data_IF_328191360312
#
_entry.id   IF_328191360312
#
_cell.length_a   1.000
_cell.length_b   1.000
_cell.length_c   1.000
_cell.angle_alpha   90.00
_cell.angle_beta   90.00
_cell.angle_gamma   90.00
#
_symmetry.space_group_name_H-M   'P 1'
#
loop_
_entity.id
_entity.type
_entity.pdbx_description
1 polymer ?
#
# COMPACT_ATOMS: atom_id res chain seq x y z
N UNK A 1 -15.62 -11.20 -4.49
CA UNK A 1 -14.63 -10.08 -3.43
C UNK A 1 -13.97 -9.60 -4.96
N UNK A 2 -14.50 -8.08 -5.33
CA UNK A 2 -13.64 -7.88 -6.76
C UNK A 2 -11.79 -7.40 -6.75
N UNK A 3 -11.39 -7.93 -7.53
CA UNK A 3 -10.07 -7.58 -7.67
C UNK A 3 -9.66 -6.50 -7.26
N UNK A 4 -9.71 -5.39 -7.85
CA UNK A 4 -9.59 -3.75 -7.43
C UNK A 4 -10.80 -3.27 -6.95
N UNK A 5 -10.99 -2.04 -6.30
CA UNK A 5 -11.50 -0.99 -6.34
C UNK A 5 -10.81 0.23 -6.61
N UNK A 6 -11.46 1.31 -7.56
CA UNK A 6 -10.76 2.29 -8.01
C UNK A 6 -10.95 3.58 -6.82
N UNK A 7 -10.53 4.06 -6.74
CA UNK A 7 -10.60 5.35 -5.59
C UNK A 7 -10.52 6.52 -6.41
N UNK A 8 -11.97 7.07 -5.97
CA UNK A 8 -12.36 8.08 -7.08
C UNK A 8 -12.56 9.45 -6.21
N UNK A 9 -12.10 9.64 -5.06
CA UNK A 9 -12.66 10.52 -3.97
C UNK A 9 -11.33 11.05 -2.97
N UNK A 10 -10.85 12.75 -2.49
CA UNK A 10 -10.28 12.34 -1.94
C UNK A 10 -10.66 11.91 -0.78
N UNK A 11 -11.82 12.11 -0.36
CA UNK A 11 -12.25 11.44 1.25
C UNK A 11 -12.16 10.01 0.97
N UNK A 12 -12.20 9.33 -0.04
CA UNK A 12 -11.73 7.35 -0.21
C UNK A 12 -10.43 7.77 0.09
N UNK A 13 -9.65 8.54 -0.65
CA UNK A 13 -7.79 8.74 -0.50
C UNK A 13 -7.57 8.77 0.72
N UNK A 14 -8.33 9.70 1.25
CA UNK A 14 -7.78 9.86 2.72
C UNK A 14 -8.31 8.69 3.86
N UNK A 15 -9.14 8.10 3.78
CA UNK A 15 -9.71 6.86 3.98
C UNK A 15 -8.43 5.50 3.94
N UNK A 16 -8.36 5.38 2.96
CA UNK A 16 -7.11 4.22 2.63
C UNK A 16 -6.02 4.80 2.98
N UNK A 17 -5.10 5.81 3.43
CA UNK A 17 -3.81 6.95 3.46
C UNK A 17 -3.64 6.46 5.19
N UNK A 18 -4.48 6.26 6.19
CA UNK A 18 -4.59 5.68 7.57
C UNK A 18 -3.92 4.22 7.81
N UNK A 19 -2.59 4.40 7.84
CA UNK A 19 -2.23 2.69 8.58
C UNK A 19 -2.70 1.93 9.11
N UNK A 20 -3.55 2.19 10.13
CA UNK A 20 -4.52 1.75 10.89
C UNK A 20 -5.58 1.02 9.87
N UNK A 21 -6.25 1.80 9.34
CA UNK A 21 -7.27 1.70 8.57
C UNK A 21 -6.65 0.08 7.49
N UNK A 22 -5.53 0.22 6.85
CA UNK A 22 -4.39 -0.45 5.75
C UNK A 22 -4.45 -1.73 6.50
N UNK A 23 -4.15 -1.98 7.40
CA UNK A 23 -3.86 -3.23 8.70
C UNK A 23 -5.28 -3.41 8.57
N UNK A 24 -6.62 -3.33 9.35
CA UNK A 24 -7.53 -3.45 8.80
C UNK A 24 -7.86 -3.85 7.85
N UNK A 25 -7.67 -3.43 6.69
CA UNK A 25 -8.22 -3.93 5.43
C UNK A 25 -7.07 -4.79 4.99
N UNK A 26 -6.54 -5.12 4.91
CA UNK A 26 -5.19 -6.31 4.87
C UNK A 26 -5.92 -7.92 5.80
N UNK A 27 -6.37 -7.53 7.06
CA UNK A 27 -7.43 -8.75 8.00
C UNK A 27 -8.21 -9.19 7.04
N UNK A 28 -9.20 -8.18 6.57
CA UNK A 28 -10.21 -8.26 6.15
C UNK A 28 -10.22 -8.93 4.50
N UNK A 29 -9.09 -8.79 3.96
CA UNK A 29 -8.86 -9.34 2.84
C UNK A 29 -8.90 -10.86 2.75
N UNK A 30 -7.72 -11.40 3.80
CA UNK A 30 -7.93 -12.92 4.04
C UNK A 30 -9.23 -13.36 4.38
N UNK A 31 -9.85 -12.82 5.98
CA UNK A 31 -10.94 -13.34 5.92
C UNK A 31 -12.22 -12.53 7.39
N UNK A 32 -13.13 -13.13 7.06
CA UNK A 32 -13.89 -12.32 7.84
C UNK A 32 -14.21 -12.20 9.35
N UNK A 33 -14.22 -10.70 10.53
CA UNK A 33 -13.52 -10.58 11.16
C UNK A 33 -14.80 -9.65 12.18
N UNK A 34 -15.35 -9.70 13.10
CA UNK A 34 -16.10 -9.23 13.83
C UNK A 34 -15.22 -7.63 14.91
N UNK A 35 -15.72 -7.38 14.93
CA UNK A 35 -14.84 -5.30 15.72
C UNK A 35 -14.32 -5.98 16.81
N UNK A 36 -14.76 -7.20 17.34
CA UNK A 36 -14.03 -7.55 18.74
C UNK A 36 -12.87 -8.38 18.39
N UNK A 37 -13.05 -9.37 17.59
CA UNK A 37 -11.53 -10.13 16.59
C UNK A 37 -10.53 -9.47 16.12
N UNK A 38 -11.08 -8.04 15.72
CA UNK A 38 -9.86 -7.16 15.17
C UNK A 38 -9.34 -6.22 16.38
N UNK A 39 -9.94 -5.95 17.52
CA UNK A 39 -9.55 -5.48 18.44
C UNK A 39 -8.58 -6.06 19.28
N UNK A 40 -8.67 -7.46 19.31
CA UNK A 40 -7.62 -8.23 19.87
C UNK A 40 -6.46 -8.15 19.05
N UNK A 41 -6.93 -8.82 17.58
CA UNK A 41 -5.64 -8.67 17.12
C UNK A 41 -4.44 -7.54 16.94
N UNK A 42 -5.17 -6.84 16.96
CA UNK A 42 -4.67 -5.19 16.81
C UNK A 42 -4.13 -4.75 18.03
N UNK A 43 -4.52 -5.48 19.05
CA UNK A 43 -4.20 -5.30 20.53
C UNK A 43 -4.92 -3.47 20.72
N UNK A 44 -6.18 -3.29 20.34
CA UNK A 44 -6.62 -1.67 20.82
C UNK A 44 -7.96 -1.77 21.21
N UNK A 45 -8.88 -0.57 21.34
CA UNK A 45 -9.78 -0.73 22.09
C UNK A 45 -10.75 -0.88 20.90
N UNK A 46 -12.06 -1.35 21.61
CA UNK A 46 -13.04 -2.20 20.58
C UNK A 46 -14.03 -0.55 20.14
N UNK A 47 -13.91 0.60 20.73
CA UNK A 47 -14.34 2.21 20.27
C UNK A 47 -13.22 2.36 19.63
N UNK A 48 -11.99 2.41 19.19
CA UNK A 48 -11.26 2.73 18.33
C UNK A 48 -11.14 2.01 16.38
N UNK A 49 -11.13 0.91 17.30
CA UNK A 49 -11.95 -0.09 15.82
C UNK A 49 -12.78 0.11 15.53
N UNK A 50 -14.19 0.02 15.90
CA UNK A 50 -15.30 0.63 15.64
C UNK A 50 -15.25 1.76 14.62
N UNK A 51 -14.62 2.85 14.96
CA UNK A 51 -14.19 4.52 14.42
C UNK A 51 -14.24 3.91 13.08
N UNK A 52 -12.73 3.07 12.83
CA UNK A 52 -12.46 2.64 11.59
C UNK A 52 -12.81 2.11 10.72
N UNK A 53 -13.64 1.03 11.37
CA UNK A 53 -14.64 0.16 10.57
C UNK A 53 -15.65 0.79 9.76
N UNK A 54 -16.18 1.93 11.21
CA UNK A 54 -17.05 2.48 10.29
C UNK A 54 -16.62 3.92 8.93
N UNK A 55 -15.64 3.77 9.41
CA UNK A 55 -15.15 4.80 8.01
C UNK A 55 -14.99 4.00 6.96
N UNK A 56 -14.37 2.90 7.00
CA UNK A 56 -14.30 2.11 6.10
C UNK A 56 -15.25 1.44 5.33
N UNK A 57 -16.19 1.25 6.22
CA UNK A 57 -17.71 0.92 5.58
C UNK A 57 -18.28 2.02 4.63
N UNK A 58 -18.54 3.35 5.23
CA UNK A 58 -18.94 4.56 4.74
C UNK A 58 -18.11 4.99 3.00
N UNK A 59 -16.83 4.94 2.95
CA UNK A 59 -16.29 4.71 1.99
C UNK A 59 -16.24 3.32 0.85
N UNK A 60 -16.86 2.53 0.97
CA UNK A 60 -17.27 1.24 0.50
C UNK A 60 -16.15 0.51 0.15
N UNK A 61 -14.97 0.63 1.38
CA UNK A 61 -13.50 -0.23 1.18
C UNK A 61 -14.07 -1.88 1.98
N UNK A 62 -15.23 -1.82 3.02
CA UNK A 62 -15.31 -2.82 3.64
C UNK A 62 -16.91 -3.05 3.66
N UNK A 63 -17.29 -4.18 3.58
CA UNK A 63 -18.85 -4.98 3.80
C UNK A 63 -19.10 -5.84 4.99
N UNK A 64 -20.58 -5.80 4.91
CA UNK A 64 -20.90 -6.73 6.09
C UNK A 64 -21.26 -7.61 5.21
N UNK A 65 -20.47 -9.32 5.46
CA UNK A 65 -20.90 -10.17 4.68
C UNK A 65 -21.47 -11.31 5.50
N UNK A 66 -22.10 -10.90 6.95
CA UNK A 66 -22.92 -11.98 8.09
C UNK A 66 -22.93 -11.31 9.08
N UNK A 67 -23.96 -11.83 9.57
CA UNK A 67 -24.03 -11.27 11.51
C UNK A 67 -24.61 -12.69 11.72
N UNK A 68 -24.46 -12.88 13.50
CA UNK A 68 -24.50 -13.90 14.19
C UNK A 68 -25.25 -12.82 15.57
N UNK A 69 -25.75 -13.81 16.17
CA UNK A 69 -26.40 -13.43 17.29
C UNK A 69 -25.81 -14.32 18.35
N UNK A 70 -24.93 -13.80 19.23
CA UNK A 70 -24.51 -14.11 20.54
C UNK A 70 -25.03 -13.55 21.74
N UNK A 71 -25.80 -14.40 22.56
CA UNK A 71 -26.21 -13.84 24.13
C UNK A 71 -26.99 -12.43 23.83
N UNK A 72 -27.87 -12.40 22.88
CA UNK A 72 -28.53 -11.14 22.61
C UNK A 72 -27.92 -9.93 22.21
N UNK A 73 -26.96 -10.40 21.51
CA UNK A 73 -25.72 -9.07 20.77
C UNK A 73 -25.93 -9.68 19.45
N UNK A 74 -26.15 -9.16 18.52
CA UNK A 74 -25.78 -8.90 17.13
C UNK A 74 -24.38 -8.72 16.37
N UNK A 75 -23.60 -9.34 15.98
CA UNK A 75 -22.04 -9.38 15.63
C UNK A 75 -22.43 -9.27 14.36
N UNK A 76 -21.63 -8.42 13.93
CA UNK A 76 -21.26 -7.91 12.75
C UNK A 76 -19.93 -8.50 11.74
N UNK A 77 -19.89 -9.18 11.06
CA UNK A 77 -18.62 -9.44 10.33
C UNK A 77 -18.05 -8.47 8.90
N UNK A 78 -17.07 -8.01 9.00
CA UNK A 78 -17.03 -7.49 7.80
C UNK A 78 -15.46 -8.29 6.91
N UNK A 79 -15.95 -8.03 6.22
CA UNK A 79 -14.70 -8.89 4.71
C UNK A 79 -14.81 -6.94 4.06
N UNK A 80 -13.23 -7.02 2.98
CA UNK A 80 -12.83 -6.29 2.19
C UNK A 80 -13.50 -6.37 0.97
N UNK A 81 -14.15 -5.60 0.13
CA UNK A 81 -15.13 -5.60 -1.07
C UNK A 81 -13.84 -6.14 -2.07
N UNK A 82 -12.68 -5.25 -1.72
CA UNK A 82 -11.44 -6.03 -3.13
C UNK A 82 -10.15 -6.10 -2.60
N UNK A 83 -9.51 -6.94 -3.06
CA UNK A 83 -8.03 -7.37 -3.36
C UNK A 83 -7.35 -6.38 -3.14
N UNK A 84 -7.55 -5.19 -3.61
CA UNK A 84 -6.37 -4.35 -4.18
C UNK A 84 -7.25 -2.71 -4.65
N UNK A 85 -6.57 -1.54 -4.12
CA UNK A 85 -7.05 -0.24 -4.11
C UNK A 85 -6.35 0.55 -5.29
N UNK A 86 -6.80 0.53 -5.87
CA UNK A 86 -6.27 1.26 -7.52
C UNK A 86 -6.93 3.20 -7.15
N UNK A 87 -5.71 3.98 -7.41
CA UNK A 87 -6.05 5.37 -7.47
C UNK A 87 -6.56 5.44 -8.81
N UNK A 88 -7.78 6.61 -8.96
CA UNK A 88 -7.92 7.11 -9.99
C UNK A 88 -7.24 8.34 -11.07
N UNK A 89 -6.84 8.00 -12.01
CA UNK A 89 -6.31 8.64 -12.45
C UNK A 89 -6.57 10.28 -12.81
N UNK A 90 -8.14 10.60 -12.84
CA UNK A 90 -9.01 11.60 -12.44
C UNK A 90 -8.85 12.40 -11.07
N UNK A 91 -8.22 11.62 -10.36
CA UNK A 91 -7.68 12.41 -8.69
C UNK A 91 -6.30 12.64 -8.74
N UNK A 92 -5.72 12.04 -9.60
CA UNK A 92 -4.29 12.94 -9.71
C UNK A 92 -4.25 14.21 -9.89
N UNK A 93 -4.48 15.23 -10.51
CA UNK A 93 -4.71 16.71 -10.85
C UNK A 93 -4.82 17.05 -9.39
N UNK A 94 -6.25 16.64 -8.50
CA UNK A 94 -6.37 17.61 -7.43
C UNK A 94 -5.68 17.39 -6.50
N UNK A 95 -4.60 16.55 -6.31
CA UNK A 95 -3.57 15.61 -5.40
C UNK A 95 -2.22 16.67 -5.15
N UNK A 96 -2.14 17.61 -6.61
CA UNK A 96 -1.28 18.74 -6.65
C UNK A 96 -1.12 19.34 -5.25
N UNK A 97 -1.98 19.90 -4.69
CA UNK A 97 -2.20 20.52 -3.97
C UNK A 97 -2.10 20.16 -2.18
N UNK A 98 -2.39 18.49 -2.31
CA UNK A 98 -1.54 17.73 -0.83
C UNK A 98 -0.57 16.93 -0.86
N UNK A 99 0.57 17.26 -1.47
CA UNK A 99 1.32 16.39 -1.71
C UNK A 99 1.98 15.64 -0.42
N UNK A 100 1.71 15.58 0.40
CA UNK A 100 1.58 14.75 2.37
C UNK A 100 0.83 13.64 1.76
N UNK A 101 -0.42 13.84 1.18
CA UNK A 101 -1.06 12.85 1.45
C UNK A 101 -0.88 11.93 0.07
N UNK A 102 -0.23 11.99 -0.69
CA UNK A 102 0.37 11.61 -2.16
C UNK A 102 1.46 10.34 -1.76
N UNK A 103 2.80 11.28 -0.74
CA UNK A 103 3.21 10.47 -0.07
C UNK A 103 2.79 9.42 0.96
N UNK A 104 1.85 9.78 1.57
CA UNK A 104 2.07 9.13 2.66
C UNK A 104 0.96 7.73 2.13
N UNK A 105 0.27 7.76 1.22
CA UNK A 105 -0.53 6.87 0.20
C UNK A 105 0.80 5.74 0.08
N UNK A 106 1.77 6.15 -0.56
CA UNK A 106 3.22 5.51 -1.20
C UNK A 106 3.79 5.06 -0.02
N UNK A 107 3.62 5.40 0.85
CA UNK A 107 4.52 4.81 2.12
C UNK A 107 3.52 3.77 2.74
N UNK A 108 2.31 3.76 2.94
CA UNK A 108 1.25 2.88 3.19
C UNK A 108 1.22 2.02 2.10
N UNK A 109 1.57 1.94 0.70
CA UNK A 109 1.49 0.89 -0.23
C UNK A 109 2.76 0.02 0.45
N UNK A 110 3.82 0.56 0.30
CA UNK A 110 5.07 -0.05 0.90
C UNK A 110 5.13 -0.63 1.89
N UNK A 111 4.41 -0.35 2.86
CA UNK A 111 4.34 -0.87 4.36
C UNK A 111 3.71 -2.14 4.55
N UNK A 112 2.45 -1.91 3.33
CA UNK A 112 1.39 -3.29 3.18
C UNK A 112 1.99 -4.22 2.39
N UNK A 113 2.82 -4.16 1.19
CA UNK A 113 3.90 -4.55 0.98
C UNK A 113 5.30 -5.51 1.94
N UNK A 114 5.48 -4.35 2.57
CA UNK A 114 6.61 -5.78 3.35
C UNK A 114 5.97 -6.32 4.30
N UNK A 115 4.84 -6.29 4.58
CA UNK A 115 3.71 -7.19 5.63
C UNK A 115 3.42 -8.60 4.66
N UNK A 116 3.26 -8.30 3.16
CA UNK A 116 3.03 -9.35 2.46
C UNK A 116 4.32 -10.18 2.45
N UNK A 117 5.65 -9.44 1.70
CA UNK A 117 6.84 -10.31 2.21
C UNK A 117 7.43 -10.66 3.18
N UNK A 118 7.36 -10.14 4.18
CA UNK A 118 7.40 -11.01 5.47
C UNK A 118 6.80 -12.22 5.96
N UNK A 119 5.40 -12.30 5.52
CA UNK A 119 4.64 -13.39 5.39
C UNK A 119 4.93 -14.43 4.10
N UNK A 120 5.56 -14.10 3.48
CA UNK A 120 5.45 -14.94 2.09
C UNK A 120 6.24 -16.01 2.65
N UNK A 121 6.01 -17.46 1.87
CA UNK A 121 6.37 -18.98 2.39
C UNK A 121 8.10 -18.44 1.77
N UNK A 122 8.79 -19.25 2.58
CA UNK A 122 10.55 -19.79 2.22
C UNK A 122 10.73 -20.05 0.81
N UNK A 123 9.65 -20.79 0.70
CA UNK A 123 9.85 -21.24 -0.70
C UNK A 123 9.36 -20.47 -1.58
N UNK A 124 9.08 -19.13 -1.88
CA UNK A 124 9.01 -18.24 -2.68
C UNK A 124 10.28 -17.25 -2.62
N UNK A 125 11.18 -17.64 -2.14
CA UNK A 125 12.57 -17.24 -2.12
C UNK A 125 13.88 -18.10 -2.63
N UNK A 126 13.20 -19.44 -2.50
CA UNK A 126 14.50 -20.43 -2.72
C UNK A 126 15.05 -20.52 -4.08
N UNK A 127 16.33 -20.63 -4.38
CA UNK A 127 16.97 -20.58 -5.27
C UNK A 127 16.97 -22.27 -5.93
N UNK A 128 16.67 -22.70 -6.68
CA UNK A 128 16.95 -24.14 -6.93
C UNK A 128 17.87 -23.95 -8.31
N UNK A 129 18.46 -24.98 -7.98
CA UNK A 129 19.99 -25.40 -9.01
C UNK A 129 19.44 -25.33 -10.58
N UNK A 130 17.71 -26.27 -10.83
CA UNK A 130 17.27 -26.22 -11.84
C UNK A 130 16.74 -25.03 -12.42
N UNK A 131 16.88 -23.72 -13.09
CA UNK A 131 16.32 -22.75 -13.52
C UNK A 131 15.04 -23.24 -13.75
N UNK A 132 14.64 -23.71 -14.18
CA UNK A 132 12.83 -23.94 -14.91
C UNK A 132 11.84 -24.26 -13.96
N UNK A 133 12.41 -24.94 -12.66
CA UNK A 133 11.93 -24.45 -10.76
C UNK A 133 11.78 -23.33 -10.63
N UNK A 134 13.14 -22.74 -10.55
CA UNK A 134 13.02 -21.56 -9.87
C UNK A 134 11.56 -20.26 -10.06
N UNK A 135 11.36 -19.74 -8.67
CA UNK A 135 10.30 -19.12 -9.21
C UNK A 135 10.58 -17.83 -9.61
N UNK A 136 9.31 -17.34 -10.35
CA UNK A 136 10.11 -16.44 -10.79
C UNK A 136 9.93 -14.86 -9.98
N UNK A 137 11.19 -14.10 -9.76
CA UNK A 137 11.26 -13.09 -8.67
C UNK A 137 12.10 -11.69 -9.32
N UNK A 138 12.07 -10.94 -8.75
CA UNK A 138 12.20 -9.76 -9.40
C UNK A 138 12.49 -8.63 -8.36
N UNK A 139 13.52 -8.21 -7.92
CA UNK A 139 14.16 -7.01 -7.06
C UNK A 139 15.45 -5.84 -7.64
N UNK A 140 14.06 -5.04 -7.76
CA UNK A 140 14.91 -3.71 -8.54
C UNK A 140 14.87 -2.18 -7.84
N UNK A 141 16.03 -1.87 -7.40
CA UNK A 141 15.54 -0.32 -7.35
C UNK A 141 16.87 0.47 -8.16
N UNK A 142 16.38 1.35 -8.62
CA UNK A 142 17.09 2.20 -9.65
C UNK A 142 16.72 3.56 -9.80
N UNK A 143 17.53 4.96 -9.67
CA UNK A 143 18.22 5.97 -9.66
C UNK A 143 18.20 6.27 -10.77
N UNK A 144 17.37 7.36 -12.05
CA UNK A 144 18.02 7.79 -12.96
C UNK A 144 17.43 8.82 -13.71
N UNK A 145 18.63 9.83 -13.86
CA UNK A 145 18.84 10.97 -14.46
C UNK A 145 18.60 10.57 -16.20
N UNK A 146 17.30 11.42 -16.73
CA UNK A 146 16.90 11.38 -17.74
C UNK A 146 15.61 13.03 -18.36
N UNK A 147 15.47 13.08 -19.72
CA UNK A 147 14.47 14.03 -19.52
C UNK A 147 13.17 13.75 -19.44
N UNK A 148 12.27 14.64 -18.78
CA UNK A 148 10.49 14.14 -18.34
C UNK A 148 9.97 13.52 -19.26
N UNK A 149 9.86 13.47 -20.58
CA UNK A 149 9.22 13.13 -21.42
C UNK A 149 9.79 11.58 -22.31
N UNK A 150 10.71 11.69 -22.01
CA UNK A 150 11.63 10.31 -21.98
C UNK A 150 10.82 8.93 -20.43
N UNK A 151 10.94 9.61 -19.74
CA UNK A 151 10.29 9.00 -18.63
C UNK A 151 9.08 8.45 -18.62
N UNK A 152 8.20 9.46 -18.84
CA UNK A 152 7.12 9.41 -19.22
C UNK A 152 6.51 8.34 -20.44
N UNK A 153 7.23 8.21 -21.42
CA UNK A 153 7.01 7.24 -22.61
C UNK A 153 8.00 5.95 -21.83
N UNK A 154 8.66 5.81 -21.15
CA UNK A 154 8.73 4.94 -20.59
C UNK A 154 7.70 4.32 -19.52
N UNK A 155 7.30 5.22 -18.71
CA UNK A 155 5.99 4.76 -17.87
C UNK A 155 5.08 4.26 -18.33
N UNK A 156 4.53 5.27 -19.85
CA UNK A 156 3.43 4.74 -20.21
C UNK A 156 4.06 3.00 -21.20
N UNK A 157 4.58 2.59 -21.42
CA UNK A 157 5.19 1.12 -21.76
C UNK A 157 5.08 0.37 -20.46
N UNK A 158 5.63 0.76 -19.32
CA UNK A 158 5.14 -0.01 -18.17
C UNK A 158 3.58 -0.21 -17.54
N UNK A 159 3.04 0.77 -18.00
CA UNK A 159 1.58 0.53 -17.40
C UNK A 159 0.71 -0.32 -18.52
N UNK A 160 1.38 -0.66 -19.50
CA UNK A 160 0.90 -1.21 -20.69
C UNK A 160 1.24 -2.51 -20.40
N UNK A 161 2.76 -3.11 -19.84
CA UNK A 161 2.48 -4.25 -19.35
C UNK A 161 2.32 -4.75 -18.17
N UNK A 162 1.70 -3.81 -17.10
CA UNK A 162 0.47 -3.91 -16.09
C UNK A 162 -0.08 -4.23 -16.52
N UNK A 163 -0.95 -3.86 -17.53
CA UNK A 163 -2.24 -4.17 -18.09
C UNK A 163 -2.04 -5.42 -19.05
N UNK A 164 -1.25 -6.05 -19.57
CA UNK A 164 -1.28 -7.70 -20.08
C UNK A 164 -1.36 -8.28 -18.33
N UNK A 165 -0.37 -8.04 -17.46
CA UNK A 165 -0.94 -9.15 -16.19
C UNK A 165 -1.83 -8.95 -15.96
N UNK A 166 -3.14 -7.93 -16.21
CA UNK A 166 -3.89 -8.09 -15.45
C UNK A 166 -5.07 -8.94 -16.72
N UNK A 167 -4.89 -8.93 -18.04
CA UNK A 167 -5.50 -10.17 -19.09
C UNK A 167 -4.78 -11.30 -18.79
N UNK A 168 -4.17 -11.61 -18.27
CA UNK A 168 -3.26 -12.76 -18.07
C UNK A 168 -4.21 -13.58 -17.13
N UNK A 169 -4.72 -12.79 -15.86
CA UNK A 169 -5.78 -13.50 -15.12
C UNK A 169 -6.89 -13.35 -15.05
N UNK A 170 -6.84 -12.40 -16.18
CA UNK A 170 -9.01 -12.49 -16.52
C UNK A 170 -9.17 -13.84 -17.44
N UNK A 171 -8.07 -14.42 -18.21
CA UNK A 171 -7.71 -15.44 -19.41
C UNK A 171 -7.97 -16.61 -18.52
N UNK A 172 -6.99 -16.64 -17.59
CA UNK A 172 -6.80 -17.52 -16.41
C UNK A 172 -8.54 -17.89 -16.01
N UNK A 173 -8.98 -16.81 -15.22
CA UNK A 173 -10.24 -17.52 -14.37
C UNK A 173 -11.52 -17.37 -15.31
N UNK A 174 -10.98 -17.11 -16.88
CA UNK A 174 -12.43 -17.36 -17.72
C UNK A 174 -12.14 -18.97 -18.44
N UNK A 175 -11.14 -19.23 -18.09
CA UNK A 175 -10.58 -20.66 -18.65
C UNK A 175 -11.42 -21.24 -17.61
N UNK A 176 -11.28 -21.25 -16.27
CA UNK A 176 -11.95 -22.08 -15.18
C UNK A 176 -13.01 -21.88 -15.10
N UNK A 177 -13.49 -20.90 -15.19
CA UNK A 177 -15.10 -20.69 -15.42
C UNK A 177 -15.96 -21.48 -16.57
N UNK A 178 -15.16 -21.83 -17.80
CA UNK A 178 -15.57 -22.79 -18.80
C UNK A 178 -15.44 -24.34 -18.57
N UNK A 179 -14.84 -24.85 -17.71
CA UNK A 179 -14.57 -26.02 -17.03
C UNK A 179 -12.82 -26.67 -17.47
N UNK A 180 -12.27 -25.25 -17.37
CA UNK A 180 -10.99 -26.07 -17.50
C UNK A 180 -10.36 -26.32 -16.62
N UNK A 181 -9.65 -28.28 -16.49
CA UNK A 181 -8.64 -28.09 -15.26
C UNK A 181 -7.61 -26.70 -14.88
N UNK A 182 -7.26 -26.53 -13.84
CA UNK A 182 -6.56 -25.74 -13.74
C UNK A 182 -5.08 -26.27 -13.55
N UNK A 183 -4.05 -25.59 -14.63
CA UNK A 183 -2.78 -25.96 -14.52
C UNK A 183 -2.88 -25.79 -13.10
N UNK A 184 -1.53 -25.76 -12.70
CA UNK A 184 -0.63 -25.34 -10.84
C UNK A 184 -0.67 -23.99 -11.11
N UNK A 185 -1.90 -23.39 -10.28
CA UNK A 185 -1.68 -22.18 -9.63
C UNK A 185 -1.06 -21.60 -8.82
N UNK A 186 -0.16 -20.64 -9.57
CA UNK A 186 0.88 -20.06 -8.58
C UNK A 186 0.15 -18.10 -8.26
N UNK A 187 0.47 -17.41 -7.25
CA UNK A 187 0.38 -16.36 -6.80
C UNK A 187 1.64 -15.43 -7.21
N UNK A 188 1.42 -14.63 -8.09
CA UNK A 188 2.72 -13.61 -8.24
C UNK A 188 1.62 -12.15 -7.49
N UNK A 189 2.80 -11.97 -7.02
CA UNK A 189 3.17 -10.41 -6.24
C UNK A 189 3.63 -9.55 -6.51
N UNK A 190 3.55 -8.25 -7.31
CA UNK A 190 4.24 -7.38 -7.82
C UNK A 190 3.83 -6.01 -7.11
N UNK A 191 4.96 -5.39 -6.29
CA UNK A 191 4.47 -4.03 -6.21
C UNK A 191 5.40 -3.32 -6.51
N UNK A 192 5.00 -1.65 -6.79
CA UNK A 192 5.95 -0.72 -7.75
C UNK A 192 5.50 0.81 -7.07
N UNK A 193 6.76 1.42 -6.76
CA UNK A 193 6.38 3.07 -6.84
C UNK A 193 7.23 3.41 -6.87
N UNK A 194 7.26 4.63 -8.06
CA UNK A 194 7.61 5.71 -9.13
C UNK A 194 7.37 6.39 -8.66
N UNK A 195 8.48 7.87 -7.89
CA UNK A 195 8.03 9.31 -8.17
C UNK A 195 9.71 10.28 -8.98
N UNK A 196 8.82 11.39 -8.86
CA UNK A 196 9.44 12.37 -9.81
C UNK A 196 10.25 13.04 -8.75
N UNK A 197 11.69 13.12 -8.66
CA UNK A 197 12.63 14.06 -8.00
C UNK A 197 13.68 14.81 -8.34
N UNK A 198 14.31 16.02 -7.90
CA UNK A 198 14.67 17.27 -8.25
C UNK A 198 16.04 16.80 -8.07
N UNK A 199 16.38 16.36 -7.18
CA UNK A 199 17.66 16.15 -5.97
C UNK A 199 17.77 14.36 -5.76
N UNK A 200 19.40 14.22 -6.09
CA UNK A 200 19.25 12.68 -6.21
C UNK A 200 19.57 12.45 -4.43
N UNK A 201 18.85 11.65 -4.08
CA UNK A 201 18.54 10.95 -2.92
C UNK A 201 19.45 10.01 -2.51
N UNK A 202 20.88 10.37 -1.94
CA UNK A 202 21.72 9.35 -1.62
C UNK A 202 21.05 8.75 -0.04
N UNK A 203 21.37 7.73 0.00
CA UNK A 203 21.27 6.85 0.95
C UNK A 203 23.22 6.80 1.36
N UNK A 204 23.25 7.54 1.86
CA UNK A 204 24.75 7.00 2.26
C UNK A 204 24.67 6.02 3.52
N UNK A 205 25.63 5.27 2.97
CA UNK A 205 26.14 3.94 4.38
C UNK A 205 26.72 4.78 5.20
N UNK A 206 27.59 5.46 4.84
CA UNK A 206 28.97 6.24 5.76
C UNK A 206 28.69 8.24 5.97
N UNK A 207 29.22 8.28 7.10
CA UNK A 207 29.42 9.99 7.66
C UNK A 207 29.26 11.00 7.41
N UNK A 208 28.87 11.24 5.90
CA UNK A 208 28.56 12.69 5.21
C UNK A 208 27.74 12.32 4.53
N UNK A 209 26.28 12.52 5.72
CA UNK A 209 24.91 13.58 4.93
C UNK A 209 25.66 14.76 4.66
N UNK A 210 24.75 15.46 3.17
CA UNK A 210 24.50 16.65 2.88
C UNK A 210 23.99 17.53 3.69
N UNK A 211 24.42 18.61 3.86
CA UNK A 211 24.14 19.47 5.08
C UNK A 211 23.17 20.14 5.55
N UNK A 212 22.02 19.66 4.40
CA UNK A 212 20.52 19.63 4.32
C UNK A 212 19.84 18.70 4.32
N UNK A 213 20.77 17.97 5.29
CA UNK A 213 19.72 16.12 5.20
C UNK A 213 19.93 15.85 6.69
N UNK A 214 19.47 14.89 7.28
CA UNK A 214 19.41 14.79 8.77
C UNK A 214 19.19 13.31 8.84
N UNK A 215 19.79 12.49 9.79
CA UNK A 215 18.87 11.51 10.30
C UNK A 215 17.75 11.60 11.53
N UNK A 216 16.61 11.02 11.23
CA UNK A 216 15.68 10.87 11.69
C UNK A 216 15.01 9.33 12.59
N UNK A 217 15.23 9.42 13.92
CA UNK A 217 15.01 8.23 14.61
C UNK A 217 13.50 7.20 14.02
N UNK A 218 13.20 6.15 13.22
CA UNK A 218 12.00 5.27 13.82
C UNK A 218 11.72 4.41 14.61
N UNK A 219 10.53 5.08 15.47
CA UNK A 219 10.42 3.73 16.29
C UNK A 219 9.26 2.51 15.01
N UNK A 220 9.07 3.43 14.30
CA UNK A 220 8.27 2.17 13.56
C UNK A 220 8.94 0.83 12.96
N UNK A 221 8.50 -0.04 13.45
CA UNK A 221 8.83 -1.73 13.36
C UNK A 221 9.06 -1.81 11.90
N UNK A 222 8.17 -1.06 10.69
CA UNK A 222 8.18 -1.56 9.59
C UNK A 222 8.87 -0.04 8.50
N UNK A 223 10.22 0.42 9.45
CA UNK A 223 10.77 0.85 9.08
C UNK A 223 12.36 1.12 9.02
N UNK A 224 12.89 1.45 8.91
CA UNK A 224 14.59 1.46 8.79
C UNK A 224 14.69 2.25 10.47
N UNK A 225 15.31 1.89 11.16
CA UNK A 225 15.57 2.38 12.86
C UNK A 225 15.97 4.20 12.57
N UNK A 226 16.55 4.57 11.08
CA UNK A 226 17.36 5.50 10.85
C UNK A 226 16.72 5.98 9.38
N UNK A 227 16.57 7.06 9.48
CA UNK A 227 15.67 7.46 7.59
C UNK A 227 16.22 8.75 7.60
N UNK A 228 17.10 9.17 6.28
CA UNK A 228 17.14 9.95 5.99
C UNK A 228 16.44 11.21 5.24
N UNK A 229 16.11 12.25 6.13
CA UNK A 229 15.36 13.48 5.74
C UNK A 229 15.84 14.74 5.16
N UNK A 230 15.26 15.28 4.72
CA UNK A 230 15.79 16.63 4.71
C UNK A 230 15.48 17.58 5.69
N UNK A 231 16.53 18.57 5.88
CA UNK A 231 16.12 19.26 7.56
C UNK A 231 15.03 20.44 6.33
N UNK A 232 13.98 20.79 7.42
CA UNK A 232 13.35 21.99 6.67
C UNK A 232 13.61 22.95 6.96
N UNK A 233 13.36 23.74 5.99
CA UNK A 233 13.75 24.95 6.44
C UNK A 233 12.90 25.73 7.52
N UNK A 234 13.59 26.22 8.44
CA UNK A 234 12.98 26.99 9.17
C UNK A 234 12.26 28.76 8.48
N UNK A 235 11.18 28.39 8.09
CA UNK A 235 10.33 29.86 7.86
C UNK A 235 11.28 30.58 8.49
N UNK A 236 11.30 32.15 8.45
CA UNK A 236 11.29 32.85 9.05
C UNK A 236 10.30 33.52 9.87
N UNK A 237 9.54 33.36 10.01
CA UNK A 237 7.97 34.23 10.28
C UNK A 237 7.94 33.65 11.89
N UNK A 238 8.43 32.81 12.38
CA UNK A 238 8.27 32.86 14.04
C UNK A 238 9.01 33.50 14.95
N UNK A 239 9.61 34.58 14.79
CA UNK A 239 10.09 35.53 15.45
C UNK A 239 9.47 36.95 15.46
N UNK A 240 8.59 36.86 15.60
CA UNK A 240 7.77 38.33 15.84
C UNK A 240 7.82 38.17 17.30
N UNK A 241 8.62 39.11 18.31
CA UNK A 241 8.03 39.40 19.44
C UNK A 241 6.94 39.85 19.55
N UNK A 242 6.19 39.17 20.60
CA UNK A 242 4.63 39.40 21.50
C UNK A 242 5.43 40.80 22.10
N UNK A 243 5.19 42.12 21.52
CA UNK A 243 5.31 43.36 22.48
C UNK A 243 4.44 43.41 23.13
N UNK A 244 4.64 43.70 24.77
CA UNK A 244 3.44 44.09 25.74
C UNK A 244 2.35 44.98 25.16
#
# INVERSE_FOLDING_TARGET
MKRFLVVETLEQLKAVSDSLRMQIISLLVKEAYTGKQLSTLLSLSASKVHYHLKELENHGFIEVVRTEEKNGIVQKFYRAVAYDFKVSDDLLPSLHEDTMLLQETMLNHLRTSTTRLYNAPDESFLLFADTQKRPPAIAMNAEIKAPRHEISAWLAKYQALLGELAEMEDRYENRIAAGEAPDLEENFYLVTVGFMTNERIYVADDESLPENYEYISSDNEYLPSKIVVKKKQRSDQDDEPKSK
#
